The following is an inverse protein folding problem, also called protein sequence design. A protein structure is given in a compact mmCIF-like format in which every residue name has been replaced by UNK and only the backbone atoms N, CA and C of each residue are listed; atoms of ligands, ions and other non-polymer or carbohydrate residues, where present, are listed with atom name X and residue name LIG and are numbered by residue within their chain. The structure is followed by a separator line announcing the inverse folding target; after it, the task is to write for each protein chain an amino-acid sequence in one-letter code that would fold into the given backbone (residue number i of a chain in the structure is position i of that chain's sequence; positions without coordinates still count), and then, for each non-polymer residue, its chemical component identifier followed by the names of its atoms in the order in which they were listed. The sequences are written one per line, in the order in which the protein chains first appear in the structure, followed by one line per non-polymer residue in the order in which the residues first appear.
data_IF_926480507213
#
_entry.id   IF_926480507213
#
_cell.length_a   1.000
_cell.length_b   1.000
_cell.length_c   1.000
_cell.angle_alpha   90.00
_cell.angle_beta   90.00
_cell.angle_gamma   90.00
#
_symmetry.space_group_name_H-M   'P 1'
#
loop_
_entity.id
_entity.type
_entity.pdbx_description
1 polymer ?
#
# COMPACT_ATOMS: atom_id res chain seq x y z
N UNK A 1 -11.55 0.52 -6.29
CA UNK A 1 -10.66 1.04 -4.95
C UNK A 1 -11.64 2.20 -4.41
N UNK A 2 -11.69 2.52 -3.26
CA UNK A 2 -12.44 3.63 -2.53
C UNK A 2 -11.14 4.03 -2.11
N UNK A 3 -10.69 5.44 -2.45
CA UNK A 3 -9.52 5.97 -2.17
C UNK A 3 -9.02 6.60 -0.76
N UNK A 4 -8.24 6.77 -0.18
CA UNK A 4 -7.49 6.92 1.34
C UNK A 4 -6.53 7.98 1.12
N UNK A 5 -6.05 8.53 2.25
CA UNK A 5 -4.99 9.50 1.96
C UNK A 5 -3.39 8.74 2.97
N UNK A 6 -2.36 9.34 2.70
CA UNK A 6 -1.32 9.15 3.00
C UNK A 6 -1.46 8.97 4.34
N UNK A 7 -2.08 10.00 5.04
CA UNK A 7 -2.01 10.20 6.65
C UNK A 7 -2.62 8.72 6.76
N UNK A 8 -3.90 8.37 6.43
CA UNK A 8 -5.14 7.05 6.69
C UNK A 8 -3.79 5.69 6.31
N UNK A 9 -3.04 5.67 5.15
CA UNK A 9 -2.21 5.12 5.27
C UNK A 9 -1.42 4.72 6.71
N UNK A 10 -0.87 5.94 6.87
CA UNK A 10 0.29 5.95 7.98
C UNK A 10 -0.44 5.65 9.49
N UNK A 11 -2.20 5.68 9.67
CA UNK A 11 -2.42 5.15 10.75
C UNK A 11 -2.58 3.86 10.50
N UNK A 12 -3.14 3.43 9.55
CA UNK A 12 -3.36 1.72 9.25
C UNK A 12 -2.16 0.78 8.87
N UNK A 13 -1.09 1.09 8.89
CA UNK A 13 0.07 0.53 9.18
C UNK A 13 0.86 0.03 10.12
N UNK A 14 0.60 1.77 10.62
CA UNK A 14 1.13 2.33 12.03
C UNK A 14 3.02 2.28 11.79
N UNK A 15 3.22 2.79 10.51
CA UNK A 15 4.50 2.88 10.01
C UNK A 15 4.87 4.74 10.11
N UNK A 16 6.12 4.86 9.75
CA UNK A 16 7.02 6.21 9.89
C UNK A 16 6.87 6.73 8.17
N UNK A 17 6.07 8.38 8.47
CA UNK A 17 6.35 8.84 7.27
C UNK A 17 7.57 9.88 7.33
N UNK A 18 7.77 9.70 6.11
CA UNK A 18 9.04 10.53 5.80
C UNK A 18 8.26 11.51 4.19
N UNK A 19 8.54 12.99 4.39
CA UNK A 19 7.55 13.30 3.01
C UNK A 19 7.52 14.54 4.23
N UNK A 20 6.83 15.92 3.14
CA UNK A 20 5.80 17.24 3.17
C UNK A 20 5.33 16.58 4.15
N UNK A 21 4.35 17.63 5.11
CA UNK A 21 3.58 17.41 6.16
C UNK A 21 2.36 18.01 5.09
N UNK A 22 2.74 18.77 4.43
CA UNK A 22 1.42 18.90 2.98
C UNK A 22 0.80 17.79 2.19
N UNK A 23 1.95 17.15 1.99
CA UNK A 23 1.22 15.47 1.27
C UNK A 23 0.66 14.87 2.06
N UNK A 24 0.36 14.99 3.53
CA UNK A 24 -0.33 13.96 3.80
C UNK A 24 -1.51 13.72 3.67
N UNK A 25 -2.05 14.69 3.31
CA UNK A 25 -3.58 14.36 2.71
C UNK A 25 -4.02 14.18 0.99
N UNK A 26 -2.65 13.90 0.35
CA UNK A 26 -3.05 13.45 -0.92
C UNK A 26 -3.54 11.73 -1.18
N UNK A 27 -4.42 11.86 -1.88
CA UNK A 27 -5.39 10.48 -2.20
C UNK A 27 -4.43 9.92 -2.71
N UNK A 28 -4.73 8.16 -2.20
CA UNK A 28 -3.85 7.14 -3.02
C UNK A 28 -5.26 6.74 -3.48
N UNK A 29 -5.09 6.35 -5.07
CA UNK A 29 -6.17 5.81 -5.53
C UNK A 29 -6.33 4.49 -5.79
N UNK A 30 -5.04 3.65 -5.98
CA UNK A 30 -4.80 2.52 -6.26
C UNK A 30 -3.51 1.94 -5.69
N UNK A 31 -3.29 0.59 -5.62
CA UNK A 31 -2.05 -0.30 -5.14
C UNK A 31 -1.35 -0.48 -6.19
N UNK A 32 0.10 -0.78 -6.29
CA UNK A 32 0.73 -1.34 -6.74
C UNK A 32 1.87 -2.07 -6.43
N UNK A 33 2.85 -3.31 -6.86
CA UNK A 33 3.63 -3.52 -6.29
C UNK A 33 4.66 -3.58 -7.93
N UNK A 34 4.12 -3.31 -9.22
CA UNK A 34 4.75 -3.19 -9.99
C UNK A 34 5.42 -1.89 -10.37
N UNK A 35 6.58 -1.86 -10.77
CA UNK A 35 6.93 -0.23 -11.02
C UNK A 35 6.43 0.09 -12.77
N UNK A 36 6.49 -0.84 -13.47
CA UNK A 36 5.78 -0.39 -14.68
C UNK A 36 4.26 0.00 -14.45
N UNK A 37 3.83 -0.02 -13.67
CA UNK A 37 2.53 0.31 -13.69
C UNK A 37 2.28 1.79 -12.50
N UNK A 38 3.15 1.90 -12.15
CA UNK A 38 3.21 3.58 -11.25
C UNK A 38 2.71 4.56 -12.23
N UNK A 39 1.47 5.00 -12.00
CA UNK A 39 1.31 6.41 -12.34
C UNK A 39 0.59 7.06 -11.48
N UNK A 40 -0.17 8.38 -11.74
CA UNK A 40 -0.52 9.35 -10.88
C UNK A 40 -2.07 8.74 -10.20
N UNK A 41 -1.74 8.85 -9.05
CA UNK A 41 -2.75 8.06 -7.80
C UNK A 41 -2.18 6.88 -7.29
N UNK A 42 -0.91 6.13 -7.90
CA UNK A 42 -0.62 4.72 -7.18
C UNK A 42 0.08 4.88 -5.56
N UNK A 43 -0.12 3.89 -4.77
CA UNK A 43 0.89 3.77 -3.97
C UNK A 43 2.00 2.20 -4.58
N UNK A 44 3.33 2.85 -4.51
CA UNK A 44 3.90 1.86 -4.96
C UNK A 44 4.45 0.82 -3.69
N UNK A 45 3.87 -0.65 -3.62
CA UNK A 45 4.85 -1.34 -2.34
C UNK A 45 5.71 -1.92 -2.44
N UNK A 46 7.06 -1.60 -2.19
CA UNK A 46 8.38 -2.12 -2.36
C UNK A 46 8.15 -3.66 -1.38
N UNK A 47 8.24 -4.80 -2.43
CA UNK A 47 8.50 -6.02 -1.68
C UNK A 47 10.31 -6.70 -2.18
N UNK A 48 10.40 -7.22 -1.61
CA UNK A 48 11.72 -7.91 -1.31
C UNK A 48 11.61 -9.50 -1.86
N UNK A 49 11.58 -9.59 -3.07
CA UNK A 49 11.65 -10.66 -3.84
C UNK A 49 12.67 -11.61 -3.66
N UNK A 50 12.80 -12.65 -4.32
CA UNK A 50 13.65 -13.62 -4.34
C UNK A 50 14.51 -13.31 -5.40
N UNK A 51 14.27 -12.84 -6.68
CA UNK A 51 15.52 -12.20 -7.88
C UNK A 51 15.29 -10.52 -7.98
N UNK A 52 14.00 -9.46 -7.24
CA UNK A 52 14.29 -8.37 -7.48
C UNK A 52 13.93 -8.22 -6.33
N UNK A 53 14.29 -6.53 -5.63
CA UNK A 53 14.19 -5.63 -4.81
C UNK A 53 13.58 -4.52 -5.32
N UNK A 54 11.94 -4.96 -4.94
CA UNK A 54 11.36 -3.23 -5.19
C UNK A 54 11.57 -2.08 -4.66
N UNK A 55 12.61 -1.63 -3.45
CA UNK A 55 13.11 -0.48 -3.07
C UNK A 55 13.92 0.07 -4.50
N UNK A 56 14.52 -0.73 -5.11
CA UNK A 56 15.33 -0.18 -6.24
C UNK A 56 14.71 1.22 -7.10
N UNK A 57 12.71 0.10 -7.34
CA UNK A 57 11.97 0.88 -8.28
C UNK A 57 11.59 2.34 -7.97
N UNK A 58 11.68 2.65 -6.53
CA UNK A 58 10.69 3.84 -5.43
C UNK A 58 10.87 5.25 -6.78
N UNK A 59 12.23 5.62 -7.02
CA UNK A 59 12.53 7.41 -7.28
C UNK A 59 11.74 6.94 -8.66
N UNK A 60 12.07 5.97 -9.46
CA UNK A 60 11.26 5.90 -10.99
C UNK A 60 9.82 5.50 -10.89
N UNK A 61 9.04 5.29 -9.83
CA UNK A 61 7.74 4.84 -9.24
C UNK A 61 7.51 6.79 -9.24
N UNK A 62 7.60 7.25 -8.70
CA UNK A 62 7.85 8.41 -7.97
C UNK A 62 7.73 9.91 -9.02
N UNK A 63 8.55 9.28 -9.75
CA UNK A 63 8.79 10.13 -11.00
C UNK A 63 7.70 9.83 -12.00
N UNK A 64 6.93 8.76 -12.28
CA UNK A 64 5.81 8.61 -12.90
C UNK A 64 4.50 8.85 -12.34
N UNK A 65 4.40 9.42 -11.44
CA UNK A 65 3.52 10.12 -10.42
C UNK A 65 3.05 9.20 -9.84
N UNK A 66 3.48 8.21 -8.72
CA UNK A 66 2.98 7.44 -7.87
C UNK A 66 2.92 8.23 -6.41
N UNK A 67 2.01 8.33 -5.88
CA UNK A 67 1.79 9.69 -4.33
C UNK A 67 2.40 9.56 -3.42
N UNK A 68 2.87 7.95 -3.03
CA UNK A 68 3.44 7.62 -1.98
C UNK A 68 4.56 6.49 -2.13
N UNK A 69 5.36 5.80 -1.35
CA UNK A 69 5.77 4.50 -1.83
C UNK A 69 5.63 3.50 -0.03
N UNK A 70 5.72 2.50 -0.05
CA UNK A 70 5.58 2.11 1.30
C UNK A 70 7.08 1.47 1.12
N UNK A 71 7.86 1.19 1.96
CA UNK A 71 8.95 0.57 2.44
C UNK A 71 9.61 -0.41 3.38
N UNK A 72 10.62 -0.77 3.45
CA UNK A 72 10.92 -2.14 4.83
C UNK A 72 12.12 -0.75 5.16
N UNK A 73 12.79 -0.50 4.39
CA UNK A 73 14.12 0.73 4.78
C UNK A 73 13.77 2.08 4.68
N UNK A 74 14.85 2.77 5.43
CA UNK A 74 14.20 4.81 5.44
C UNK A 74 14.55 4.84 3.92
N UNK A 75 13.90 6.04 3.42
CA UNK A 75 14.12 6.07 2.30
C UNK A 75 14.84 7.26 2.01
N UNK A 76 15.66 7.69 0.95
CA UNK A 76 16.32 8.69 -0.06
C UNK A 76 15.71 9.77 0.22
N UNK A 77 15.77 10.86 -0.09
CA UNK A 77 15.07 12.30 0.10
C UNK A 77 14.35 12.22 -1.66
N UNK A 78 15.20 11.41 -2.51
CA UNK A 78 14.35 10.99 -3.59
C UNK A 78 13.54 9.84 -3.95
N UNK A 79 13.23 9.52 -2.61
CA UNK A 79 12.34 8.17 -2.51
C UNK A 79 11.22 8.60 -2.00
N UNK A 80 10.96 9.73 -1.27
CA UNK A 80 9.82 10.36 -0.86
C UNK A 80 8.67 11.29 -1.78
N UNK A 81 7.28 11.24 -1.26
CA UNK A 81 7.00 10.48 -0.04
C UNK A 81 7.09 9.44 0.16
N UNK A 82 7.50 8.84 1.50
CA UNK A 82 7.40 7.36 1.78
C UNK A 82 7.01 7.08 3.05
N UNK A 83 6.38 5.53 3.21
CA UNK A 83 6.07 5.38 4.48
C UNK A 83 7.05 4.03 5.01
N UNK A 84 7.34 3.98 5.87
CA UNK A 84 8.28 3.03 6.29
C UNK A 84 8.00 2.17 7.20
N UNK A 85 7.81 0.30 7.03
CA UNK A 85 7.12 0.01 7.45
C UNK A 85 8.33 -1.85 8.27
N UNK A 86 8.12 -2.22 9.45
CA UNK A 86 9.36 -3.14 9.58
C UNK A 86 9.20 -4.45 8.41
N UNK A 87 7.90 -4.42 7.89
CA UNK A 87 7.23 -5.71 6.97
C UNK A 87 6.34 -4.97 5.81
N UNK A 88 6.88 -5.11 4.45
CA UNK A 88 5.38 -4.36 3.75
C UNK A 88 4.44 -5.45 3.58
N UNK A 89 4.88 -7.09 3.56
CA UNK A 89 3.54 -8.07 3.35
C UNK A 89 2.68 -7.78 4.19
N UNK A 90 2.99 -7.27 6.21
CA UNK A 90 2.55 -7.52 6.98
C UNK A 90 1.36 -6.19 6.42
N UNK A 91 2.51 -5.25 6.45
CA UNK A 91 1.58 -3.54 6.42
C UNK A 91 0.54 -3.32 5.04
N UNK A 92 0.89 -5.00 3.99
CA UNK A 92 -0.72 -5.02 3.40
C UNK A 92 -2.07 -5.54 3.96
N UNK A 93 -1.34 -6.36 4.43
CA UNK A 93 -2.41 -6.88 5.56
C UNK A 93 -3.40 -6.03 6.18
N UNK A 94 -2.93 -5.72 7.19
CA UNK A 94 -3.26 -4.71 8.22
C UNK A 94 -3.57 -3.29 6.73
N UNK A 95 -3.62 -2.66 6.18
CA UNK A 95 -4.02 -1.94 5.36
C UNK A 95 -5.54 -2.24 4.27
N UNK A 96 -5.21 -4.27 4.09
CA UNK A 96 -6.68 -4.40 3.65
C UNK A 96 -7.64 -4.59 4.91
N UNK A 97 -7.00 -4.94 5.91
CA UNK A 97 -7.74 -4.99 7.21
C UNK A 97 -9.04 -3.40 7.33
N UNK A 98 -7.96 -2.78 7.23
CA UNK A 98 -8.25 -1.21 7.52
C UNK A 98 -9.12 -0.63 6.34
N UNK A 99 -9.16 -1.46 5.29
CA UNK A 99 -9.66 -0.46 3.96
C UNK A 99 -11.43 -1.48 4.28
N UNK A 100 -11.00 -2.70 4.65
CA UNK A 100 -12.50 -3.41 4.67
C UNK A 100 -13.29 -2.89 5.62
N UNK A 101 -12.80 -2.65 6.77
CA UNK A 101 -13.41 -1.83 7.89
C UNK A 101 -14.13 -0.35 7.91
N UNK A 102 -13.55 -0.21 6.33
CA UNK A 102 -14.64 0.99 5.73
C UNK A 102 -16.01 1.02 5.73
N UNK A 103 -15.94 -0.08 5.03
CA UNK A 103 -17.49 -1.20 4.44
C UNK A 103 -18.43 -1.62 5.51
N UNK A 104 -19.06 -0.88 5.47
CA UNK A 104 -20.44 -1.43 5.99
C UNK A 104 -21.65 -2.07 5.85
N UNK A 105 -20.57 -3.32 5.29
CA UNK A 105 -21.56 -4.28 4.35
C UNK A 105 -21.74 -5.39 5.65
N UNK A 106 -22.88 -5.90 5.61
CA UNK A 106 -22.96 -7.24 6.58
C UNK A 106 -21.97 -8.15 6.07
N UNK A 107 -20.58 -8.23 6.47
CA UNK A 107 -20.23 -9.61 6.17
C UNK A 107 -21.23 -10.84 6.66
N UNK A 108 -21.65 -11.72 5.68
CA UNK A 108 -22.24 -12.98 6.63
C UNK A 108 -21.37 -13.97 6.98
N UNK A 109 -20.85 -13.60 8.23
CA UNK A 109 -20.31 -14.81 8.44
C UNK A 109 -20.11 -16.20 8.42
N UNK A 110 -19.55 -16.65 7.80
CA UNK A 110 -19.64 -18.14 7.14
C UNK A 110 -18.06 -18.80 8.04
N UNK A 111 -18.26 -19.19 9.40
CA UNK A 111 -17.41 -19.98 10.29
C UNK A 111 -15.68 -19.22 10.02
N UNK A 112 -15.32 -19.76 11.23
CA UNK A 112 -13.85 -19.30 11.41
C UNK A 112 -12.54 -19.01 10.36
N UNK A 113 -12.65 -20.46 9.59
CA UNK A 113 -11.52 -20.36 8.63
C UNK A 113 -11.98 -19.66 7.35
N UNK A 114 -12.86 -19.12 7.17
CA UNK A 114 -13.24 -18.25 5.99
C UNK A 114 -12.88 -17.02 6.20
N UNK A 115 -12.73 -16.22 7.46
CA UNK A 115 -12.31 -14.50 7.82
C UNK A 115 -10.82 -15.27 7.76
N UNK A 116 -9.95 -15.87 7.72
CA UNK A 116 -8.39 -15.52 7.10
C UNK A 116 -8.45 -15.74 5.94
N UNK A 117 -9.00 -16.37 4.91
CA UNK A 117 -9.11 -16.92 3.42
C UNK A 117 -9.65 -15.14 3.12
N UNK A 118 -10.56 -14.48 3.49
CA UNK A 118 -11.00 -13.66 3.01
C UNK A 118 -10.05 -12.43 2.88
N UNK A 119 -9.05 -12.02 4.43
CA UNK A 119 -8.55 -11.74 4.79
C UNK A 119 -6.88 -11.77 2.99
N UNK A 120 -6.26 -12.75 3.27
CA UNK A 120 -6.19 -13.18 2.42
C UNK A 120 -6.34 -12.40 0.72
N UNK A 121 -7.83 -12.90 0.43
CA UNK A 121 -8.00 -12.48 -0.67
C UNK A 121 -8.56 -10.60 -0.89
N UNK A 122 -8.37 -10.06 0.48
CA UNK A 122 -8.46 -8.87 0.17
C UNK A 122 -6.83 -8.22 0.27
N UNK A 123 -6.22 -9.00 0.72
CA UNK A 123 -4.56 -8.44 0.19
C UNK A 123 -4.28 -8.34 -1.27
N UNK A 124 -5.00 -9.94 -2.02
CA UNK A 124 -4.41 -10.03 -3.40
C UNK A 124 -5.65 -9.27 -4.24
N UNK A 125 -6.75 -9.02 -3.85
CA UNK A 125 -7.66 -7.75 -4.29
C UNK A 125 -6.99 -6.44 -4.78
N UNK A 126 -6.58 -6.34 -3.46
CA UNK A 126 -6.13 -4.38 -3.58
C UNK A 126 -4.31 -4.55 -4.23
N UNK A 127 -3.35 -5.59 -4.26
CA UNK A 127 -2.57 -5.50 -5.19
C UNK A 127 -2.61 -6.03 -6.10
N UNK A 128 -3.97 -7.02 -6.94
CA UNK A 128 -4.20 -6.95 -7.98
C UNK A 128 -5.05 -6.03 -8.82
N UNK A 129 -6.14 -5.73 -8.48
CA UNK A 129 -6.85 -4.90 -9.23
C UNK A 129 -6.02 -4.06 -10.38
N UNK A 130 -4.77 -3.85 -10.77
CA UNK A 130 -4.65 -3.62 -11.66
C UNK A 130 -3.78 -4.37 -12.46
N UNK A 131 -3.78 -6.31 -12.18
CA UNK A 131 -3.15 -7.42 -13.01
C UNK A 131 -4.64 -7.96 -13.76
N UNK A 132 -5.22 -7.64 -13.50
CA UNK A 132 -6.92 -8.15 -14.50
C UNK A 132 -7.29 -7.56 -15.46
#
# INVERSE_FOLDING_TARGET
MKSFTIRQLVEAVGGNYFGDEAALDREIQFVTSDSREAAPGALFVAFVGARTDGHRYMTRCLKDGAVCCLSEREPAEDERPCVQVPSTLRAMGALAAWHRSRFHIPVIGITGSVGKTTTKEMVASVLSERFN
#
